data_IF_540615469436
#
_entry.id   IF_540615469436
#
_cell.length_a   1.000
_cell.length_b   1.000
_cell.length_c   1.000
_cell.angle_alpha   90.00
_cell.angle_beta   90.00
_cell.angle_gamma   90.00
#
_symmetry.space_group_name_H-M   'P 1'
#
loop_
_entity.id
_entity.type
_entity.pdbx_description
1 polymer ?
#
# COMPACT_ATOMS: atom_id res chain seq x y z
N UNK A 1 -9.31 2.18 19.84
CA UNK A 1 -9.06 0.99 18.84
C UNK A 1 -9.24 -0.30 19.58
N UNK A 2 -10.15 -1.25 19.08
CA UNK A 2 -9.98 -2.35 19.78
C UNK A 2 -9.01 -3.79 19.16
N UNK A 3 -8.73 -4.82 20.34
CA UNK A 3 -8.03 -5.88 19.88
C UNK A 3 -8.73 -6.32 18.73
N UNK A 4 -9.81 -6.38 18.56
CA UNK A 4 -10.58 -6.85 17.20
C UNK A 4 -10.24 -5.91 15.84
N UNK A 5 -10.03 -4.89 15.89
CA UNK A 5 -9.94 -4.14 14.76
C UNK A 5 -8.54 -3.72 14.63
N UNK A 6 -7.33 -4.25 15.68
CA UNK A 6 -6.30 -4.28 15.17
C UNK A 6 -5.97 -5.42 14.23
N UNK A 7 -6.33 -6.72 15.21
CA UNK A 7 -6.30 -7.82 14.01
C UNK A 7 -6.82 -7.28 12.93
N UNK A 8 -8.05 -7.02 12.39
CA UNK A 8 -8.71 -7.03 11.40
C UNK A 8 -7.43 -6.53 10.15
N UNK A 9 -7.00 -4.86 10.70
CA UNK A 9 -6.04 -4.31 10.07
C UNK A 9 -4.86 -5.19 9.81
N UNK A 10 -4.70 -5.94 10.93
CA UNK A 10 -2.95 -7.20 10.44
C UNK A 10 -3.61 -8.40 9.09
N UNK A 11 -4.75 -8.69 9.16
CA UNK A 11 -5.49 -9.49 8.79
C UNK A 11 -5.61 -8.73 6.63
N UNK A 12 -5.77 -7.43 7.32
CA UNK A 12 -5.69 -7.23 5.82
C UNK A 12 -4.34 -6.40 5.38
N UNK A 13 -3.95 -6.21 6.45
CA UNK A 13 -2.18 -5.37 5.64
C UNK A 13 -1.46 -7.18 4.91
N UNK A 14 -1.97 -8.27 5.77
CA UNK A 14 -1.02 -9.13 5.28
C UNK A 14 -1.60 -9.64 3.54
N UNK A 15 -3.06 -9.81 3.57
CA UNK A 15 -3.20 -10.00 2.28
C UNK A 15 -2.70 -8.73 1.07
N UNK A 16 -2.93 -7.61 1.30
CA UNK A 16 -2.39 -6.54 0.29
C UNK A 16 -0.69 -7.06 -0.26
N UNK A 17 0.07 -7.25 1.30
CA UNK A 17 1.60 -7.83 0.85
C UNK A 17 1.61 -9.02 0.05
N UNK A 18 0.66 -10.11 0.30
CA UNK A 18 0.95 -11.24 -0.47
C UNK A 18 0.31 -11.00 -2.32
N UNK A 19 -0.37 -10.24 -2.15
CA UNK A 19 -1.17 -9.73 -3.52
C UNK A 19 0.15 -8.68 -4.25
N UNK A 20 0.75 -7.78 -3.54
CA UNK A 20 1.71 -7.07 -4.02
C UNK A 20 3.18 -7.75 -4.35
N UNK A 21 3.92 -8.56 -3.93
CA UNK A 21 4.46 -9.99 -4.08
C UNK A 21 3.97 -10.47 -5.52
N UNK A 22 2.90 -10.70 -5.70
CA UNK A 22 2.17 -11.52 -6.96
C UNK A 22 2.06 -10.51 -7.97
N UNK A 23 1.40 -9.38 -7.85
CA UNK A 23 1.51 -8.40 -8.69
C UNK A 23 2.00 -7.14 -8.27
N UNK A 24 3.16 -6.61 -8.74
CA UNK A 24 4.36 -5.75 -8.73
C UNK A 24 3.31 -4.72 -8.93
N UNK A 25 2.41 -4.64 -10.50
CA UNK A 25 1.86 -3.34 -11.18
C UNK A 25 0.59 -3.27 -9.54
N UNK A 26 0.15 -3.81 -8.70
CA UNK A 26 -1.14 -4.00 -8.18
C UNK A 26 0.08 -2.74 -6.78
N UNK A 27 0.64 -3.16 -6.51
CA UNK A 27 1.66 -2.45 -5.56
C UNK A 27 2.05 -0.70 -5.81
N UNK A 28 2.42 -0.69 -7.26
CA UNK A 28 2.75 0.51 -7.83
C UNK A 28 1.17 1.66 -7.89
N UNK A 29 0.24 0.72 -8.46
CA UNK A 29 -0.79 1.69 -8.50
C UNK A 29 -1.00 2.15 -6.89
N UNK A 30 -1.54 1.02 -6.03
CA UNK A 30 -1.72 1.74 -4.38
C UNK A 30 -0.70 2.92 -3.80
N UNK A 31 0.48 2.70 -4.64
CA UNK A 31 1.39 3.36 -4.11
C UNK A 31 1.33 5.14 -4.74
N UNK A 32 0.87 5.42 -6.31
CA UNK A 32 0.55 6.23 -6.86
C UNK A 32 -1.12 7.02 -6.48
N UNK A 33 -2.16 6.26 -6.44
CA UNK A 33 -3.22 6.30 -5.66
C UNK A 33 -3.26 7.14 -4.26
N UNK A 34 -2.34 6.68 -3.05
CA UNK A 34 -1.77 6.95 -1.87
C UNK A 34 -1.41 8.12 -2.07
N UNK A 35 -0.25 8.95 -3.38
CA UNK A 35 0.07 10.18 -3.59
C UNK A 35 1.41 10.01 -3.04
N UNK A 36 2.11 8.69 -2.73
CA UNK A 36 3.42 8.65 -2.52
C UNK A 36 4.54 8.68 -3.64
N UNK A 37 4.04 8.25 -4.63
CA UNK A 37 4.38 8.28 -5.93
C UNK A 37 3.76 9.19 -6.90
N UNK A 38 4.54 9.38 -8.09
CA UNK A 38 3.61 10.06 -9.09
C UNK A 38 3.19 8.62 -10.57
N UNK A 39 2.44 9.24 -11.22
CA UNK A 39 2.27 8.37 -11.98
C UNK A 39 3.39 7.97 -13.19
N UNK A 40 4.51 8.88 -13.15
CA UNK A 40 5.93 8.49 -14.06
C UNK A 40 6.98 7.78 -13.11
N UNK A 41 6.60 7.20 -11.95
CA UNK A 41 7.24 6.65 -10.98
C UNK A 41 8.26 7.10 -10.19
N UNK A 42 7.97 8.73 -10.13
CA UNK A 42 8.56 9.97 -9.60
C UNK A 42 8.17 9.81 -7.78
N UNK A 43 9.10 9.94 -6.55
CA UNK A 43 8.58 10.26 -5.00
C UNK A 43 8.25 11.29 -5.21
N UNK A 44 6.57 11.62 -4.58
CA UNK A 44 6.12 12.89 -4.17
C UNK A 44 6.70 13.95 -3.58
N UNK A 45 6.60 15.03 -3.96
CA UNK A 45 7.32 16.16 -3.26
C UNK A 45 7.10 16.09 -1.40
N UNK A 46 6.23 15.57 -0.77
CA UNK A 46 6.23 15.86 0.48
C UNK A 46 7.03 14.44 0.89
N UNK A 47 7.26 13.70 -0.06
CA UNK A 47 8.11 12.00 0.25
C UNK A 47 9.57 12.26 0.23
N UNK A 48 9.95 13.18 -0.90
CA UNK A 48 11.60 13.39 -1.32
C UNK A 48 12.09 14.52 -0.14
#
# INVERSE_FOLDING_TARGET
MTEEHLKQIQDAAAKLEERAKRDPAFARRVLVEEGIYTEDGELAPEYR
#
